data_IF_668452164463
#
_entry.id   IF_668452164463
#
_cell.length_a   1.000
_cell.length_b   1.000
_cell.length_c   1.000
_cell.angle_alpha   90.00
_cell.angle_beta   90.00
_cell.angle_gamma   90.00
#
_symmetry.space_group_name_H-M   'P 1'
#
loop_
_entity.id
_entity.type
_entity.pdbx_description
1 polymer ?
#
# COMPACT_ATOMS: atom_id res chain seq x y z
N UNK A 1 -4.76 9.84 4.47
CA UNK A 1 -4.96 9.88 5.36
C UNK A 1 -6.89 8.61 4.97
N UNK A 2 -6.79 8.08 4.06
CA UNK A 2 -7.78 7.35 3.75
C UNK A 2 -7.23 6.07 3.44
N UNK A 3 -7.79 4.83 4.04
CA UNK A 3 -7.89 3.30 3.63
C UNK A 3 -7.02 2.46 2.40
N UNK A 4 -5.80 2.42 2.98
CA UNK A 4 -5.13 1.06 2.68
C UNK A 4 -6.01 -0.58 2.96
N UNK A 5 -6.87 -1.30 2.52
CA UNK A 5 -7.24 -2.69 2.37
C UNK A 5 -8.17 -2.87 1.19
N UNK A 6 -7.36 -3.17 0.07
CA UNK A 6 -8.62 -4.60 -0.44
C UNK A 6 -8.98 -5.80 -0.13
N UNK A 7 -8.26 -5.61 0.66
CA UNK A 7 -8.96 -7.29 1.68
C UNK A 7 -9.78 -7.61 2.88
N UNK A 8 -11.10 -7.07 1.99
CA UNK A 8 -12.27 -7.09 2.98
C UNK A 8 -13.32 -7.70 2.61
N UNK A 9 -13.38 -8.57 1.47
CA UNK A 9 -14.84 -9.35 0.97
C UNK A 9 -14.59 -10.65 0.87
N UNK A 10 -15.20 -11.35 1.45
CA UNK A 10 -15.90 -13.02 1.85
C UNK A 10 -14.90 -13.92 0.44
N UNK A 11 -14.30 -15.28 1.37
CA UNK A 11 -15.48 -16.26 1.06
C UNK A 11 -15.40 -17.35 1.81
N UNK A 12 -15.75 -18.13 2.48
CA UNK A 12 -15.40 -19.47 2.94
C UNK A 12 -15.24 -20.80 2.21
N UNK A 13 -14.08 -21.61 2.36
CA UNK A 13 -14.38 -22.85 1.16
C UNK A 13 -15.38 -23.37 1.22
N UNK A 14 -15.47 -23.87 0.09
CA UNK A 14 -16.61 -25.09 -0.69
C UNK A 14 -15.77 -26.26 -0.34
N UNK A 15 -16.03 -27.06 0.18
CA UNK A 15 -15.24 -28.55 0.12
C UNK A 15 -16.28 -29.21 -1.17
N UNK A 16 -15.59 -29.51 -1.72
CA UNK A 16 -15.66 -30.19 -2.56
C UNK A 16 -16.35 -31.72 -2.46
N UNK A 17 -17.44 -32.23 -2.34
CA UNK A 17 -18.21 -33.12 -2.30
C UNK A 17 -18.97 -34.10 -3.31
N UNK A 18 -17.98 -35.20 -4.29
CA UNK A 18 -19.10 -35.61 -5.13
C UNK A 18 -20.25 -35.88 -4.92
N UNK A 19 -21.20 -35.91 -6.00
CA UNK A 19 -22.51 -36.68 -5.89
C UNK A 19 -23.37 -36.16 -7.34
N UNK A 20 -23.58 -37.68 -8.31
CA UNK A 20 -24.12 -36.92 -9.28
C UNK A 20 -25.38 -36.83 -9.46
N UNK A 21 -26.61 -35.63 -9.18
CA UNK A 21 -27.82 -36.42 -9.34
C UNK A 21 -28.20 -35.64 -11.41
N UNK A 22 -28.56 -36.82 -11.71
CA UNK A 22 -29.97 -37.26 -13.01
C UNK A 22 -30.24 -36.24 -13.66
N UNK A 23 -30.91 -35.68 -14.42
CA UNK A 23 -32.01 -34.54 -14.86
C UNK A 23 -32.75 -35.84 -15.18
N UNK A 24 -34.19 -35.52 -14.63
CA UNK A 24 -35.34 -35.76 -15.31
C UNK A 24 -36.23 -34.99 -15.44
N UNK A 25 -36.74 -34.02 -16.51
CA UNK A 25 -37.83 -33.43 -16.39
C UNK A 25 -38.95 -33.46 -16.04
N UNK A 26 -40.31 -32.70 -15.56
CA UNK A 26 -41.46 -32.95 -15.70
C UNK A 26 -42.65 -31.45 -15.58
N UNK A 27 -42.93 -31.00 -16.53
CA UNK A 27 -44.02 -30.19 -16.65
C UNK A 27 -44.92 -29.89 -16.15
N UNK A 28 -45.46 -28.32 -15.28
CA UNK A 28 -47.10 -28.36 -14.70
C UNK A 28 -46.77 -26.94 -14.55
N UNK A 29 -47.89 -26.65 -14.83
CA UNK A 29 -48.71 -25.06 -14.42
C UNK A 29 -49.63 -25.09 -13.19
N UNK A 30 -49.48 -23.95 -12.84
CA UNK A 30 -50.59 -23.48 -11.49
C UNK A 30 -50.37 -22.39 -10.97
N UNK A 31 -50.92 -21.46 -11.23
CA UNK A 31 -51.32 -20.00 -10.33
C UNK A 31 -51.88 -20.87 -9.35
N UNK A 32 -51.23 -20.00 -7.63
CA UNK A 32 -52.08 -19.18 -6.54
C UNK A 32 -51.51 -18.65 -5.63
N UNK A 33 -52.18 -17.86 -5.04
CA UNK A 33 -52.19 -17.27 -3.80
C UNK A 33 -50.78 -16.36 -3.04
N UNK A 34 -50.80 -15.30 -3.66
CA UNK A 34 -50.11 -14.33 -2.47
C UNK A 34 -50.77 -14.29 -1.11
N UNK A 35 -50.08 -14.54 0.22
CA UNK A 35 -50.65 -14.36 1.53
C UNK A 35 -49.50 -14.32 2.26
N UNK A 36 -49.46 -13.02 3.12
CA UNK A 36 -48.40 -12.62 4.47
C UNK A 36 -47.41 -12.69 4.74
N UNK A 37 -46.85 -11.07 4.29
CA UNK A 37 -46.00 -10.90 5.15
C UNK A 37 -45.06 -11.22 6.19
N UNK A 38 -43.60 -11.78 5.47
CA UNK A 38 -42.91 -12.93 6.46
C UNK A 38 -42.06 -11.90 6.95
N UNK A 39 -41.67 -11.20 8.25
CA UNK A 39 -40.55 -10.38 8.92
C UNK A 39 -39.85 -10.68 8.32
N UNK A 40 -39.13 -9.59 7.83
CA UNK A 40 -37.58 -9.45 7.57
C UNK A 40 -36.46 -9.80 8.81
N UNK A 41 -35.91 -11.45 9.28
CA UNK A 41 -35.34 -11.47 9.93
C UNK A 41 -33.86 -10.34 10.33
N UNK A 42 -34.08 -9.58 11.40
CA UNK A 42 -32.97 -8.98 11.84
C UNK A 42 -31.07 -9.92 11.24
N UNK A 43 -31.00 -9.17 10.06
CA UNK A 43 -29.25 -10.21 9.97
C UNK A 43 -28.53 -10.55 11.42
N UNK A 44 -28.42 -11.82 11.44
CA UNK A 44 -27.55 -12.94 11.59
C UNK A 44 -26.71 -12.49 11.37
N UNK A 45 -25.25 -11.93 11.95
CA UNK A 45 -23.76 -12.10 10.88
C UNK A 45 -23.31 -13.64 10.64
N UNK A 46 -23.02 -14.06 10.02
CA UNK A 46 -22.56 -15.09 9.39
C UNK A 46 -21.81 -16.06 10.52
N UNK A 47 -22.51 -16.67 11.17
CA UNK A 47 -21.53 -17.67 12.72
C UNK A 47 -20.93 -18.59 12.15
N UNK A 48 -19.31 -18.49 11.79
CA UNK A 48 -18.07 -18.88 11.53
C UNK A 48 -18.05 -20.32 12.34
N UNK A 49 -17.92 -20.98 12.02
CA UNK A 49 -17.59 -22.30 13.04
C UNK A 49 -16.28 -22.02 14.55
N UNK A 50 -16.44 -22.72 15.55
CA UNK A 50 -14.96 -23.00 16.13
C UNK A 50 -13.82 -23.13 16.02
N UNK A 51 -13.65 -24.50 14.66
CA UNK A 51 -12.60 -24.04 14.08
C UNK A 51 -12.26 -23.40 13.14
N UNK A 52 -12.96 -22.75 12.39
CA UNK A 52 -12.21 -21.70 11.59
C UNK A 52 -11.93 -20.69 12.56
N UNK A 53 -12.30 -20.09 13.22
CA UNK A 53 -12.32 -19.37 14.27
C UNK A 53 -10.87 -19.39 15.41
N UNK A 54 -10.53 -20.59 15.11
CA UNK A 54 -9.02 -21.53 15.44
C UNK A 54 -8.17 -21.06 14.74
N UNK A 55 -8.08 -21.57 13.50
CA UNK A 55 -7.50 -21.39 12.72
C UNK A 55 -6.86 -19.85 12.18
N UNK A 56 -8.49 -18.88 11.87
CA UNK A 56 -7.65 -17.62 12.21
C UNK A 56 -7.06 -16.90 13.15
N UNK A 57 -7.34 -17.11 14.53
CA UNK A 57 -6.17 -17.01 15.48
C UNK A 57 -4.89 -17.66 15.46
N UNK A 58 -4.51 -18.50 15.35
CA UNK A 58 -3.50 -19.29 14.85
C UNK A 58 -2.74 -18.69 13.91
N UNK A 59 -3.37 -18.42 12.85
CA UNK A 59 -2.66 -17.48 11.66
C UNK A 59 -2.31 -16.17 12.13
N UNK A 60 -3.39 -15.56 12.91
CA UNK A 60 -2.79 -14.21 13.17
C UNK A 60 -1.72 -14.27 13.67
N UNK A 61 -1.53 -15.46 15.22
CA UNK A 61 -0.39 -15.71 15.91
C UNK A 61 0.82 -15.85 15.08
N UNK A 62 1.06 -16.56 14.09
CA UNK A 62 1.91 -16.75 13.61
C UNK A 62 2.44 -15.57 12.48
N UNK A 63 1.39 -14.93 12.58
CA UNK A 63 2.12 -13.64 11.53
C UNK A 63 2.21 -12.29 12.12
N UNK A 64 2.37 -12.70 13.62
CA UNK A 64 2.83 -11.33 14.61
C UNK A 64 4.47 -11.16 14.25
N UNK A 65 5.52 -12.35 14.18
CA UNK A 65 6.45 -12.21 13.42
C UNK A 65 7.36 -12.45 15.15
N UNK A 66 8.80 -11.88 14.97
CA UNK A 66 9.13 -12.39 16.33
C UNK A 66 9.32 -11.10 17.21
N UNK A 67 9.50 -9.81 16.50
CA UNK A 67 9.52 -8.81 17.53
C UNK A 67 7.99 -8.19 18.03
N UNK A 68 7.06 -8.54 17.46
CA UNK A 68 5.25 -8.09 17.99
C UNK A 68 4.80 -9.15 18.93
N UNK A 69 5.13 -10.52 18.91
CA UNK A 69 4.62 -11.26 19.50
C UNK A 69 5.72 -10.95 20.75
N UNK A 70 6.96 -10.68 21.02
CA UNK A 70 7.18 -10.49 22.40
C UNK A 70 7.15 -8.69 23.13
N UNK A 71 6.16 -7.86 22.66
CA UNK A 71 5.16 -7.00 22.96
C UNK A 71 4.74 -7.23 24.54
N UNK A 72 4.20 -6.11 25.01
CA UNK A 72 3.25 -6.38 26.33
C UNK A 72 1.89 -6.76 25.67
N UNK A 73 1.01 -7.71 26.03
CA UNK A 73 -0.26 -8.27 25.53
C UNK A 73 -1.55 -7.07 25.11
N UNK A 74 -1.57 -5.99 26.03
CA UNK A 74 -2.04 -5.04 25.75
C UNK A 74 -1.59 -3.71 24.61
N UNK A 75 -0.16 -4.06 23.90
CA UNK A 75 0.20 -3.02 23.01
C UNK A 75 -0.08 -3.81 21.61
N UNK A 76 0.33 -5.05 21.49
CA UNK A 76 -0.02 -5.79 20.50
C UNK A 76 -1.79 -5.56 19.87
N UNK A 77 -2.50 -5.67 20.05
CA UNK A 77 -3.67 -4.94 18.77
C UNK A 77 -3.71 -3.60 18.77
N UNK A 78 -2.78 -2.27 19.27
CA UNK A 78 -2.35 -1.44 18.77
C UNK A 78 -1.00 -1.25 17.50
N UNK A 79 -0.50 -2.40 17.80
CA UNK A 79 0.71 -2.53 16.91
C UNK A 79 -0.04 -3.58 15.69
N UNK A 80 -0.53 -4.09 15.59
CA UNK A 80 -1.45 -5.04 14.60
C UNK A 80 -2.54 -3.73 14.00
N UNK A 81 -2.82 -2.97 14.49
CA UNK A 81 -3.76 -1.66 13.90
C UNK A 81 -2.86 -0.78 13.34
N UNK A 82 -1.14 -0.74 13.47
CA UNK A 82 -0.37 0.05 12.85
C UNK A 82 -0.04 -0.77 11.76
N UNK A 83 -0.08 -1.89 11.58
CA UNK A 83 0.61 -2.63 10.27
C UNK A 83 1.96 -3.46 11.07
N UNK A 84 2.20 -3.01 12.24
CA UNK A 84 4.04 -3.45 12.28
C UNK A 84 4.00 -4.30 11.85
N UNK A 85 3.29 -5.60 11.83
CA UNK A 85 3.79 -7.05 11.87
C UNK A 85 3.98 -7.30 10.28
N UNK A 86 3.38 -6.19 9.04
CA UNK A 86 3.32 -6.20 8.15
C UNK A 86 3.82 -4.36 7.37
N UNK A 87 5.04 -4.67 7.49
CA UNK A 87 5.68 -3.26 7.08
C UNK A 87 6.12 -2.92 5.91
N UNK A 88 5.26 -3.68 5.01
CA UNK A 88 5.60 -3.44 3.68
C UNK A 88 5.05 -2.29 3.12
N UNK A 89 4.17 -1.88 3.72
CA UNK A 89 3.32 -0.48 3.57
C UNK A 89 4.16 0.93 3.37
N UNK A 90 4.88 0.32 4.60
CA UNK A 90 5.59 1.65 5.68
C UNK A 90 6.60 1.93 4.67
N UNK A 91 7.70 0.87 4.31
CA UNK A 91 8.36 0.75 3.06
C UNK A 91 8.87 1.90 1.95
N UNK A 92 7.63 1.16 1.66
CA UNK A 92 7.07 1.49 0.37
C UNK A 92 6.12 3.10 -0.12
N UNK A 93 5.78 3.82 0.98
CA UNK A 93 5.73 5.19 1.46
C UNK A 93 6.97 6.07 1.88
N UNK A 94 7.91 5.13 2.55
CA UNK A 94 9.14 5.81 2.61
C UNK A 94 10.35 6.04 1.80
N UNK A 95 10.31 4.81 1.01
CA UNK A 95 11.48 4.77 -0.38
C UNK A 95 11.54 5.90 -1.32
N UNK A 96 9.92 6.52 -1.52
CA UNK A 96 9.99 7.68 -2.42
C UNK A 96 10.86 8.72 -1.82
N UNK A 97 10.54 8.78 -0.49
CA UNK A 97 10.80 9.85 0.41
C UNK A 97 12.75 10.05 0.59
N UNK A 98 13.22 8.74 1.05
CA UNK A 98 14.47 8.35 0.68
C UNK A 98 14.98 8.97 -0.68
N UNK A 99 14.62 8.91 -1.33
CA UNK A 99 15.32 9.32 -3.16
C UNK A 99 15.02 10.89 -3.00
N UNK A 100 14.42 11.44 -2.49
CA UNK A 100 14.38 12.68 -2.49
C UNK A 100 14.77 13.67 -1.82
N UNK A 101 15.16 13.11 -0.46
CA UNK A 101 15.51 13.70 0.28
C UNK A 101 17.23 13.68 -0.10
N UNK A 102 17.91 12.45 -0.60
CA UNK A 102 19.11 12.33 -0.90
C UNK A 102 19.39 12.99 -1.84
N UNK A 103 18.58 12.78 -3.18
CA UNK A 103 19.19 14.19 -3.93
C UNK A 103 18.77 15.57 -3.88
N UNK A 104 17.60 15.54 -3.04
CA UNK A 104 18.08 17.11 -2.34
C UNK A 104 19.04 17.73 -1.37
N UNK A 105 19.87 16.39 -1.15
CA UNK A 105 20.93 16.94 -0.19
C UNK A 105 21.95 16.74 -0.66
N UNK A 106 22.46 16.05 -1.91
CA UNK A 106 23.60 16.24 -3.02
C UNK A 106 23.05 17.73 -3.76
N UNK A 107 22.19 18.00 -3.80
CA UNK A 107 22.01 19.22 -4.91
C UNK A 107 22.15 20.60 -3.97
N UNK A 108 22.00 20.26 -2.79
CA UNK A 108 22.47 21.71 -1.56
C UNK A 108 23.14 21.69 -1.07
N UNK A 109 24.33 20.74 -1.07
CA UNK A 109 25.27 20.14 -0.58
C UNK A 109 25.20 20.14 1.11
N UNK A 110 24.13 19.32 1.68
CA UNK A 110 23.73 19.26 2.92
C UNK A 110 24.83 18.16 3.86
N UNK A 111 24.81 18.06 5.02
CA UNK A 111 25.75 17.62 5.92
C UNK A 111 25.31 16.23 6.05
N UNK A 112 25.88 15.16 6.27
CA UNK A 112 25.37 13.85 7.34
C UNK A 112 24.20 13.65 8.14
N UNK A 113 24.65 15.09 8.84
CA UNK A 113 23.65 15.05 9.92
C UNK A 113 22.45 15.56 9.69
N UNK A 114 22.47 16.65 8.61
CA UNK A 114 20.76 17.62 8.36
C UNK A 114 20.25 15.84 7.40
N UNK A 115 20.80 15.55 6.53
CA UNK A 115 20.32 14.11 5.86
C UNK A 115 20.04 12.92 6.74
N UNK A 116 20.64 12.42 7.26
CA UNK A 116 20.30 11.73 8.41
C UNK A 116 19.15 12.32 9.37
N UNK A 117 19.09 13.57 9.86
CA UNK A 117 17.85 13.97 10.54
C UNK A 117 16.43 13.90 9.74
N UNK A 118 16.24 14.38 8.78
CA UNK A 118 15.45 14.18 7.58
C UNK A 118 15.09 13.05 6.92
N UNK A 119 15.83 12.27 7.04
CA UNK A 119 15.64 10.82 7.05
C UNK A 119 14.95 10.52 8.42
N UNK A 120 14.98 10.38 9.46
CA UNK A 120 14.92 10.28 10.54
C UNK A 120 13.10 10.68 10.76
N UNK A 121 13.05 11.97 10.26
CA UNK A 121 11.87 12.60 10.64
C UNK A 121 10.42 12.06 9.44
N UNK A 122 10.91 11.73 8.43
CA UNK A 122 10.17 11.17 7.02
C UNK A 122 10.00 9.88 7.63
N UNK A 123 11.05 9.60 7.77
CA UNK A 123 10.78 7.48 8.40
C UNK A 123 9.60 7.17 9.54
N UNK A 124 9.63 8.41 10.58
CA UNK A 124 8.58 8.71 11.61
C UNK A 124 6.87 9.08 11.45
N UNK A 125 7.29 10.00 9.84
CA UNK A 125 6.12 10.57 9.43
C UNK A 125 5.78 9.17 8.71
N UNK A 126 6.26 8.52 8.17
CA UNK A 126 5.94 7.30 7.42
C UNK A 126 5.09 6.28 8.14
N UNK A 127 5.62 5.86 8.77
CA UNK A 127 5.33 4.85 10.08
C UNK A 127 4.03 5.21 10.64
N UNK A 128 3.75 6.50 11.08
CA UNK A 128 2.53 7.24 11.89
C UNK A 128 1.61 7.41 11.16
N UNK A 129 1.91 8.41 9.50
CA UNK A 129 0.71 7.80 8.81
C UNK A 129 0.35 6.75 8.08
N UNK A 130 0.90 6.15 8.25
CA UNK A 130 0.59 4.99 7.55
C UNK A 130 0.20 4.20 8.10
N UNK A 131 0.46 3.99 9.91
CA UNK A 131 -0.74 3.61 10.91
C UNK A 131 -2.06 4.16 11.17
N UNK A 132 -2.06 5.60 11.15
CA UNK A 132 -3.19 6.10 11.14
C UNK A 132 -4.06 5.88 9.54
N UNK A 133 -3.96 5.72 8.65
CA UNK A 133 -4.27 5.03 7.44
C UNK A 133 -5.17 3.92 7.58
N UNK A 134 -4.26 2.66 8.11
CA UNK A 134 -4.42 1.48 8.40
C UNK A 134 -5.61 1.81 9.47
N UNK A 135 -5.26 2.63 10.60
CA UNK A 135 -6.55 2.47 12.19
C UNK A 135 -7.76 3.39 11.55
N UNK A 136 -7.70 4.12 10.51
CA UNK A 136 -9.23 5.00 10.34
C UNK A 136 -9.96 3.61 9.17
N UNK A 137 -9.27 2.84 8.79
CA UNK A 137 -9.16 1.92 7.70
C UNK A 137 -10.25 0.60 8.50
N UNK A 138 -9.78 0.01 9.15
CA UNK A 138 -10.29 -0.82 10.30
C UNK A 138 -11.20 -0.62 11.12
N UNK A 139 -11.46 1.04 11.17
CA UNK A 139 -12.57 1.61 12.08
C UNK A 139 -14.03 1.91 11.26
N UNK A 140 -13.65 2.06 10.30
CA UNK A 140 -14.24 2.19 8.95
C UNK A 140 -15.11 0.62 8.65
N UNK A 141 -14.28 -0.51 8.43
CA UNK A 141 -14.79 -1.45 7.83
C UNK A 141 -14.83 -2.66 9.17
N UNK A 142 -14.85 -1.80 10.07
CA UNK A 142 -15.12 -3.27 11.65
C UNK A 142 -16.52 -4.40 11.11
N UNK A 143 -17.69 -3.51 11.08
CA UNK A 143 -18.80 -4.40 10.61
C UNK A 143 -18.75 -5.24 9.17
N UNK A 144 -17.83 -5.08 8.63
CA UNK A 144 -17.64 -5.86 7.66
C UNK A 144 -16.53 -6.79 7.66
N UNK A 145 -15.12 -6.78 8.85
CA UNK A 145 -14.69 -7.87 8.97
C UNK A 145 -14.72 -8.75 9.79
N UNK A 146 -15.97 -7.85 10.73
CA UNK A 146 -16.40 -9.39 11.26
C UNK A 146 -17.53 -10.00 10.90
N UNK A 147 -17.66 -9.98 9.70
CA UNK A 147 -18.56 -10.92 8.38
C UNK A 147 -17.09 -11.75 7.74
N UNK A 148 -16.25 -11.36 7.78
CA UNK A 148 -15.08 -12.24 6.65
C UNK A 148 -13.99 -12.52 7.71
N UNK A 149 -14.02 -14.04 7.59
CA UNK A 149 -13.17 -14.79 8.43
C UNK A 149 -11.40 -14.42 8.09
N UNK A 150 -10.65 -13.96 7.52
CA UNK A 150 -9.47 -13.47 7.07
C UNK A 150 -9.13 -12.37 7.92
N UNK A 151 -10.43 -11.61 8.12
CA UNK A 151 -10.00 -10.28 8.71
C UNK A 151 -11.28 -10.22 10.11
N UNK A 152 -11.73 -11.63 10.70
CA UNK A 152 -12.81 -11.43 11.93
C UNK A 152 -11.71 -11.21 13.26
N UNK A 153 -10.09 -11.70 12.75
CA UNK A 153 -9.46 -11.08 13.85
C UNK A 153 -8.42 -10.03 13.65
N UNK A 154 -8.95 -8.78 13.04
CA UNK A 154 -8.74 -7.75 13.17
C UNK A 154 -9.05 -6.71 14.51
N UNK A 155 -8.09 -5.98 15.14
CA UNK A 155 -8.17 -5.21 16.44
C UNK A 155 -9.60 -4.73 17.01
N UNK A 156 -10.25 -4.24 15.90
CA UNK A 156 -11.52 -3.32 16.15
C UNK A 156 -12.50 -4.63 15.45
N UNK A 157 -12.32 -5.45 14.65
CA UNK A 157 -13.17 -6.00 14.67
C UNK A 157 -13.68 -7.36 15.39
N UNK A 158 -12.32 -8.38 15.77
CA UNK A 158 -12.27 -8.84 17.01
C UNK A 158 -12.98 -8.45 18.87
N UNK A 159 -12.74 -6.66 18.94
CA UNK A 159 -13.50 -6.22 20.39
C UNK A 159 -11.82 -6.22 21.01
N UNK A 160 -10.54 -6.86 20.63
CA UNK A 160 -9.29 -6.49 21.14
C UNK A 160 -8.96 -4.94 21.45
N UNK A 161 -9.70 -3.91 20.88
CA UNK A 161 -9.61 -2.78 20.91
C UNK A 161 -10.82 -2.16 20.60
N UNK A 162 -11.31 -1.64 21.44
CA UNK A 162 -12.96 -0.91 21.41
C UNK A 162 -12.79 0.65 20.30
N UNK A 163 -14.36 0.54 19.95
CA UNK A 163 -14.40 1.70 18.75
C UNK A 163 -13.54 3.31 19.05
N UNK A 164 -13.88 3.82 20.67
CA UNK A 164 -13.15 4.77 21.34
C UNK A 164 -11.80 4.82 21.15
N UNK A 165 -11.39 3.69 21.70
CA UNK A 165 -10.08 3.61 21.82
C UNK A 165 -9.16 3.64 20.14
N UNK A 166 -9.68 2.95 19.63
CA UNK A 166 -8.70 3.12 17.86
C UNK A 166 -9.14 4.82 17.86
N UNK A 167 -10.40 5.41 17.76
CA UNK A 167 -9.97 6.82 17.55
C UNK A 167 -9.55 7.51 18.60
N UNK A 168 -9.48 7.46 19.93
CA UNK A 168 -8.09 8.32 20.07
C UNK A 168 -6.57 7.73 19.93
N UNK A 169 -6.54 6.42 19.22
CA UNK A 169 -5.45 6.40 18.83
C UNK A 169 -5.26 7.17 17.35
N UNK A 170 -6.06 7.15 16.49
CA UNK A 170 -6.44 7.92 15.45
C UNK A 170 -5.09 9.16 15.92
N UNK A 171 -6.48 9.38 16.78
CA UNK A 171 -5.92 11.41 17.34
C UNK A 171 -4.85 11.33 17.65
N UNK A 172 -3.93 10.52 18.72
CA UNK A 172 -3.14 10.16 19.01
C UNK A 172 -1.80 10.43 17.53
N UNK A 173 -2.55 9.80 16.52
CA UNK A 173 -1.24 9.30 15.46
C UNK A 173 -1.75 10.63 14.60
N UNK A 174 -2.60 11.32 14.23
CA UNK A 174 -2.29 12.34 13.97
C UNK A 174 -2.05 13.97 14.24
N UNK A 175 -1.74 13.95 15.83
CA UNK A 175 -0.98 15.18 16.48
C UNK A 175 0.77 14.57 16.73
N UNK A 176 0.19 13.12 16.31
CA UNK A 176 2.19 12.89 15.94
C UNK A 176 2.79 13.30 14.56
N UNK A 177 1.69 12.90 13.77
CA UNK A 177 2.02 13.18 12.26
C UNK A 177 2.03 15.09 12.21
N UNK A 178 0.92 15.51 12.89
CA UNK A 178 1.36 17.21 12.72
C UNK A 178 2.41 17.89 13.51
N UNK A 179 2.56 17.02 14.89
CA UNK A 179 4.33 16.95 15.04
C UNK A 179 5.54 17.03 14.30
N UNK A 180 5.14 15.77 13.30
CA UNK A 180 5.97 15.69 12.70
C UNK A 180 6.05 16.84 11.15
N UNK A 181 4.69 17.15 10.68
CA UNK A 181 5.01 18.25 9.76
C UNK A 181 5.14 19.61 10.30
N UNK A 182 5.07 20.18 11.21
CA UNK A 182 5.98 21.03 12.33
C UNK A 182 6.94 21.39 12.39
N UNK A 183 8.05 19.96 11.86
CA UNK A 183 9.67 20.88 12.02
C UNK A 183 9.94 20.36 10.36
N UNK A 184 9.31 20.14 9.45
CA UNK A 184 9.81 20.58 8.26
C UNK A 184 9.03 22.17 7.54
N UNK A 185 9.71 22.81 6.56
CA UNK A 185 9.96 23.59 6.26
C UNK A 185 7.96 24.14 5.95
N UNK A 186 7.63 25.49 5.38
CA UNK A 186 6.13 25.73 5.33
C UNK A 186 6.55 25.63 3.62
N UNK A 187 7.05 25.20 2.84
CA UNK A 187 6.97 24.61 1.81
C UNK A 187 6.25 22.98 1.87
N UNK A 188 6.61 22.34 2.18
CA UNK A 188 6.20 21.16 2.62
C UNK A 188 4.87 21.16 3.59
N UNK A 189 4.15 21.89 3.81
CA UNK A 189 3.04 22.64 4.38
C UNK A 189 2.04 22.76 3.21
N UNK A 190 2.65 23.74 1.77
CA UNK A 190 1.85 24.17 1.03
C UNK A 190 1.50 22.83 0.60
N UNK A 191 2.65 21.95 0.35
CA UNK A 191 2.55 20.84 -0.44
C UNK A 191 1.57 19.60 0.03
N UNK A 192 1.57 19.76 1.56
CA UNK A 192 0.90 18.67 2.11
C UNK A 192 -0.55 18.58 1.99
N UNK A 193 -1.11 20.04 2.26
CA UNK A 193 -2.15 20.65 1.90
C UNK A 193 -2.63 20.24 0.46
N UNK A 194 -1.77 20.88 -0.42
CA UNK A 194 -2.37 20.16 -1.98
C UNK A 194 -2.85 18.85 -2.35
N UNK A 195 -1.70 17.75 -1.19
CA UNK A 195 -2.24 16.18 -1.56
C UNK A 195 -3.69 15.90 -0.89
N UNK A 196 -4.26 16.94 0.17
CA UNK A 196 -6.02 16.83 0.27
C UNK A 196 -6.92 16.22 -0.17
N UNK A 197 -6.74 16.73 -1.63
CA UNK A 197 -8.07 16.72 -2.38
C UNK A 197 -7.96 15.16 -3.12
N UNK A 198 -7.24 14.74 -3.27
CA UNK A 198 -6.86 13.42 -4.12
C UNK A 198 -7.04 12.59 -3.19
N UNK A 199 -6.12 12.41 -1.70
CA UNK A 199 -6.27 11.58 -0.35
C UNK A 199 -7.46 11.34 0.43
N UNK A 200 -8.75 12.26 -0.30
CA UNK A 200 -10.05 12.47 0.55
C UNK A 200 -10.69 11.95 -0.73
N UNK A 201 -10.32 11.87 -2.24
CA UNK A 201 -11.41 11.59 -3.21
C UNK A 201 -10.78 9.88 -3.53
N UNK A 202 -9.81 9.48 -3.19
CA UNK A 202 -9.54 8.23 -3.47
C UNK A 202 -10.45 6.57 -2.90
N UNK A 203 -10.36 7.10 -1.82
CA UNK A 203 -11.59 6.07 -1.60
C UNK A 203 -12.92 5.85 -2.60
N UNK A 204 -13.43 6.59 -3.28
CA UNK A 204 -14.50 7.30 -3.80
C UNK A 204 -14.36 6.26 -5.37
N UNK A 205 -13.12 6.30 -5.56
CA UNK A 205 -12.54 5.22 -6.27
C UNK A 205 -12.45 4.27 -7.30
N UNK A 206 -12.72 3.81 -5.42
CA UNK A 206 -13.38 2.14 -6.03
C UNK A 206 -14.09 2.29 -6.42
N UNK A 207 -15.57 2.75 -6.13
CA UNK A 207 -16.87 2.89 -7.00
C UNK A 207 -17.08 2.97 -8.19
N UNK A 208 -16.47 4.23 -8.76
CA UNK A 208 -16.32 4.56 -9.89
C UNK A 208 -15.42 4.37 -11.19
N UNK A 209 -14.42 4.31 -10.65
CA UNK A 209 -13.36 3.67 -11.58
C UNK A 209 -12.83 2.18 -11.56
N UNK A 210 -12.22 1.95 -12.63
CA UNK A 210 -11.26 0.56 -12.83
C UNK A 210 -9.83 0.56 -11.99
N UNK A 211 -9.26 2.25 -12.18
CA UNK A 211 -8.16 2.44 -11.70
C UNK A 211 -8.46 3.22 -10.19
N UNK A 212 -8.42 2.56 -9.34
CA UNK A 212 -7.88 2.88 -7.85
C UNK A 212 -7.04 3.27 -7.72
N UNK A 213 -5.67 1.92 -8.37
CA UNK A 213 -4.59 1.88 -8.23
C UNK A 213 -3.70 3.33 -8.84
N UNK A 214 -4.58 4.03 -9.70
CA UNK A 214 -3.99 5.29 -10.33
C UNK A 214 -4.26 6.27 -8.93
N UNK A 215 -5.29 6.66 -8.25
CA UNK A 215 -5.21 7.47 -7.24
C UNK A 215 -4.36 7.16 -6.19
N UNK A 216 -4.43 5.67 -5.52
CA UNK A 216 -3.21 5.57 -4.78
C UNK A 216 -2.03 5.76 -5.18
N UNK A 217 -1.28 5.64 -6.20
CA UNK A 217 -0.23 5.56 -6.32
C UNK A 217 -0.04 7.24 -6.47
N UNK A 218 -1.12 8.30 -6.81
CA UNK A 218 -0.83 9.57 -6.71
C UNK A 218 -0.69 9.94 -5.18
N UNK A 219 -1.48 9.33 -4.22
CA UNK A 219 -1.47 9.85 -2.90
C UNK A 219 0.16 9.30 -2.22
N UNK A 220 0.26 8.24 -2.53
CA UNK A 220 1.09 7.03 -1.78
C UNK A 220 2.46 7.45 -2.34
N UNK A 221 2.90 8.34 -3.28
CA UNK A 221 4.43 8.48 -3.62
C UNK A 221 4.21 10.13 -3.54
N UNK A 222 4.02 11.05 -2.96
CA UNK A 222 3.70 12.03 -2.27
C UNK A 222 4.95 12.95 -1.78
N UNK A 223 5.10 12.03 -0.77
CA UNK A 223 6.90 11.81 0.00
C UNK A 223 8.13 12.37 -1.09
N UNK A 224 7.73 12.00 -2.89
CA UNK A 224 9.06 11.99 -3.61
C UNK A 224 9.04 13.57 -4.05
N UNK A 225 7.65 14.62 -3.58
CA UNK A 225 7.78 15.55 -3.62
C UNK A 225 8.49 16.60 -2.69
N UNK A 226 8.16 16.08 -1.74
CA UNK A 226 8.25 16.52 0.12
C UNK A 226 9.40 16.24 0.24
N UNK A 227 10.68 15.42 0.11
CA UNK A 227 11.87 15.26 0.59
C UNK A 227 12.99 16.50 0.00
N UNK A 228 12.79 17.25 -1.06
CA UNK A 228 13.59 18.66 -2.26
C UNK A 228 12.97 19.71 -1.18
N UNK A 229 11.60 20.16 -0.43
CA UNK A 229 11.67 21.11 -0.12
C UNK A 229 11.98 20.79 1.21
N UNK A 230 12.32 19.99 1.76
CA UNK A 230 12.34 19.46 3.54
C UNK A 230 14.38 19.87 3.51
N UNK A 231 14.28 19.38 2.13
CA UNK A 231 16.28 20.23 2.29
C UNK A 231 16.50 21.25 2.05
N UNK A 232 15.18 22.18 1.74
CA UNK A 232 15.54 23.66 1.41
C UNK A 232 15.21 23.89 -0.33
N UNK A 233 15.22 22.93 -0.75
CA UNK A 233 15.37 23.09 -2.34
C UNK A 233 14.24 22.74 -2.83
N UNK A 234 13.63 23.60 -3.86
CA UNK A 234 12.53 23.37 -4.95
C UNK A 234 13.13 23.45 -6.25
N UNK A 235 13.31 22.17 -7.00
CA UNK A 235 13.54 21.82 -8.42
C UNK A 235 12.58 21.72 -8.96
N UNK A 236 11.49 21.59 -9.67
CA UNK A 236 10.28 21.18 -10.20
C UNK A 236 11.33 20.80 -11.20
N UNK A 237 11.84 20.73 -12.36
CA UNK A 237 12.63 19.72 -13.15
C UNK A 237 12.80 18.56 -12.50
N UNK A 238 13.23 18.35 -11.25
CA UNK A 238 13.96 17.45 -11.06
C UNK A 238 12.64 16.54 -10.07
N UNK A 239 11.49 17.34 -9.34
CA UNK A 239 10.83 16.61 -8.63
C UNK A 239 9.41 16.22 -9.54
N UNK A 240 8.92 17.01 -10.11
CA UNK A 240 8.10 16.51 -11.52
C UNK A 240 8.13 15.02 -11.85
N UNK A 241 9.67 14.75 -12.37
CA UNK A 241 9.91 12.94 -12.77
C UNK A 241 10.35 12.42 -11.88
N UNK A 242 10.69 12.43 -10.99
CA UNK A 242 10.75 11.52 -9.94
C UNK A 242 9.43 11.09 -9.04
N UNK A 243 8.72 12.34 -9.59
CA UNK A 243 7.02 11.83 -8.47
C UNK A 243 7.00 11.00 -9.62
N UNK A 244 6.59 11.24 -11.01
CA UNK A 244 6.10 10.86 -11.90
C UNK A 244 6.58 8.83 -12.12
N UNK A 245 7.82 9.32 -11.94
CA UNK A 245 8.54 7.91 -11.98
C UNK A 245 8.26 6.94 -10.52
N UNK A 246 8.20 7.56 -9.46
CA UNK A 246 7.41 6.59 -8.35
C UNK A 246 5.96 6.55 -8.49
N UNK A 247 5.19 6.91 -8.84
CA UNK A 247 3.75 6.86 -9.08
C UNK A 247 3.35 5.76 -10.10
N UNK A 248 4.72 5.67 -11.18
CA UNK A 248 4.28 4.54 -12.00
C UNK A 248 4.80 3.05 -11.75
N UNK A 249 6.08 3.25 -11.14
CA UNK A 249 6.23 1.94 -9.95
C UNK A 249 5.40 1.78 -8.85
N UNK A 250 4.21 2.62 -8.37
CA UNK A 250 3.87 2.31 -7.67
C UNK A 250 2.15 1.61 -7.99
N UNK A 251 1.85 2.27 -8.99
CA UNK A 251 1.12 1.58 -10.26
C UNK A 251 1.40 -0.10 -10.96
N UNK A 252 3.03 -0.05 -11.08
CA UNK A 252 3.24 -1.80 -11.58
C UNK A 252 3.10 -2.34 -10.23
N UNK A 253 3.18 -2.26 -9.19
CA UNK A 253 3.67 -3.32 -7.84
C UNK A 253 2.44 -2.97 -7.29
N UNK A 254 1.57 -2.41 -7.17
CA UNK A 254 -0.05 -2.43 -6.88
C UNK A 254 -0.95 -3.04 -7.57
N UNK A 255 -1.07 -2.94 -9.22
CA UNK A 255 -1.46 -3.93 -10.20
C UNK A 255 -1.11 -5.38 -9.97
N UNK A 256 0.12 -5.73 -9.42
CA UNK A 256 0.69 -7.26 -9.15
C UNK A 256 -0.09 -7.69 -7.80
N UNK A 257 -0.07 -6.55 -7.34
CA UNK A 257 -1.00 -6.49 -5.70
C UNK A 257 -2.40 -6.84 -5.79
N UNK A 258 -3.07 -6.52 -7.24
CA UNK A 258 -4.94 -6.50 -6.83
C UNK A 258 -4.53 -7.68 -7.84
N UNK A 259 -3.67 -8.14 -8.44
CA UNK A 259 -4.21 -9.74 -9.27
C UNK A 259 -4.19 -10.98 -8.20
N UNK A 260 -3.54 -10.49 -6.92
CA UNK A 260 -4.21 -11.38 -5.92
C UNK A 260 -5.16 -11.72 -5.47
N UNK A 261 -6.45 -10.79 -5.50
CA UNK A 261 -7.84 -9.97 -5.44
C UNK A 261 -8.47 -10.96 -6.64
N UNK A 262 -7.70 -10.92 -7.44
CA UNK A 262 -8.36 -11.05 -9.05
C UNK A 262 -9.69 -11.53 -9.27
N UNK A 263 -10.04 -13.06 -8.40
CA UNK A 263 -11.08 -13.60 -8.56
C UNK A 263 -12.28 -13.66 -7.82
N UNK A 264 -11.87 -13.10 -6.42
CA UNK A 264 -12.70 -12.05 -5.73
C UNK A 264 -13.40 -10.60 -6.03
N UNK A 265 -12.65 -9.80 -6.49
CA UNK A 265 -12.90 -8.88 -7.16
C UNK A 265 -13.98 -9.09 -8.74
N UNK A 266 -13.95 -9.93 -9.32
CA UNK A 266 -14.91 -10.65 -10.43
C UNK A 266 -16.33 -11.00 -9.09
N UNK A 267 -16.10 -12.16 -8.46
CA UNK A 267 -17.02 -12.19 -7.30
C UNK A 267 -18.36 -10.95 -6.89
N UNK A 268 -17.01 -10.12 -6.31
CA UNK A 268 -17.98 -9.17 -5.87
C UNK A 268 -18.68 -7.40 -6.90
N UNK A 269 -17.94 -7.64 -7.99
CA UNK A 269 -17.81 -6.74 -8.62
C UNK A 269 -17.61 -5.69 -8.40
N UNK A 270 -16.13 -5.62 -7.95
CA UNK A 270 -15.22 -4.44 -7.58
C UNK A 270 -14.23 -4.69 -8.79
N UNK A 271 -13.78 -3.25 -9.39
CA UNK A 271 -13.89 -2.44 -10.62
C UNK A 271 -12.00 -2.55 -10.24
N UNK A 272 -10.97 -3.20 -10.84
CA UNK A 272 -9.90 -2.90 -10.88
C UNK A 272 -9.28 -2.97 -12.14
N UNK A 273 -7.92 -2.16 -11.84
CA UNK A 273 -6.92 -2.32 -13.07
C UNK A 273 -6.53 -3.94 -13.71
N UNK A 274 -6.16 -5.01 -12.42
CA UNK A 274 -6.09 -6.40 -12.75
C UNK A 274 -7.20 -6.92 -13.32
N UNK A 275 -8.73 -5.80 -13.74
CA UNK A 275 -9.65 -6.86 -14.56
C UNK A 275 -9.66 -5.59 -16.04
N UNK A 276 -9.10 -4.70 -15.79
CA UNK A 276 -9.52 -3.50 -16.61
C UNK A 276 -8.37 -3.73 -18.24
N UNK A 277 -6.99 -4.41 -17.50
CA UNK A 277 -6.03 -4.74 -18.17
C UNK A 277 -6.21 -6.15 -18.96
N UNK A 278 -6.43 -7.36 -17.63
CA UNK A 278 -6.42 -8.64 -18.41
C UNK A 278 -5.31 -9.37 -18.49
N UNK A 279 -5.56 -9.66 -19.38
CA UNK A 279 -4.48 -10.52 -20.30
C UNK A 279 -3.15 -9.25 -20.93
N UNK A 280 -3.26 -8.53 -21.10
CA UNK A 280 -2.60 -7.12 -21.85
C UNK A 280 -1.79 -6.82 -20.45
N UNK A 281 -1.87 -7.33 -19.42
CA UNK A 281 -1.38 -6.36 -17.79
C UNK A 281 0.20 -6.41 -18.18
N UNK A 282 0.86 -7.21 -18.36
CA UNK A 282 2.27 -7.87 -18.50
C UNK A 282 3.06 -6.41 -19.42
N UNK A 283 1.59 -6.30 -20.56
CA UNK A 283 2.72 -5.21 -22.01
C UNK A 283 2.46 -3.96 -21.30
N UNK A 284 1.43 -4.10 -20.62
CA UNK A 284 1.00 -2.13 -19.71
C UNK A 284 2.05 -2.09 -18.91
N UNK A 285 2.41 -3.04 -17.99
CA UNK A 285 3.82 -2.90 -17.01
C UNK A 285 4.84 -2.57 -17.39
N UNK A 286 4.92 -3.39 -18.73
CA UNK A 286 6.87 -3.33 -19.50
C UNK A 286 6.34 -1.69 -20.00
N UNK A 287 5.36 -1.00 -20.72
CA UNK A 287 5.25 0.56 -21.11
C UNK A 287 5.50 1.30 -20.09
N UNK A 288 4.67 1.23 -18.77
CA UNK A 288 4.83 1.52 -17.63
C UNK A 288 6.10 1.74 -17.12
N UNK A 289 6.87 0.76 -17.21
CA UNK A 289 8.04 0.67 -16.60
C UNK A 289 9.15 1.49 -17.49
N UNK A 290 8.97 1.06 -18.80
CA UNK A 290 10.15 1.82 -19.74
C UNK A 290 9.88 3.45 -19.51
N UNK A 291 8.44 3.78 -19.55
CA UNK A 291 8.75 5.48 -18.96
C UNK A 291 8.83 5.42 -17.89
N UNK A 292 8.73 4.57 -16.60
CA UNK A 292 9.11 5.16 -15.07
C UNK A 292 10.33 5.24 -15.19
N UNK A 293 11.55 4.26 -15.70
CA UNK A 293 12.79 4.19 -15.66
C UNK A 293 13.59 5.53 -16.77
N UNK A 294 12.82 6.05 -17.79
CA UNK A 294 13.20 7.51 -18.55
C UNK A 294 12.70 8.40 -17.14
N UNK A 295 11.76 8.40 -16.76
CA UNK A 295 11.32 9.67 -15.97
C UNK A 295 12.68 9.60 -14.87
N UNK A 296 12.93 8.53 -14.30
CA UNK A 296 14.08 8.64 -13.15
C UNK A 296 15.06 9.20 -14.21
N UNK A 297 15.56 8.55 -14.64
CA UNK A 297 17.24 9.08 -15.99
C UNK A 297 16.82 10.52 -15.34
N UNK A 298 15.62 11.02 -16.28
CA UNK A 298 15.45 12.73 -16.43
C UNK A 298 15.58 13.49 -15.31
N UNK A 299 15.09 12.52 -14.16
CA UNK A 299 15.34 13.35 -12.59
C UNK A 299 16.85 13.32 -12.18
N UNK A 300 17.46 12.52 -12.66
CA UNK A 300 19.25 12.26 -12.50
C UNK A 300 19.82 13.46 -13.09
N UNK A 301 19.22 13.56 -14.85
CA UNK A 301 19.61 14.61 -15.57
C UNK A 301 19.65 15.90 -15.43
N UNK A 302 18.07 16.36 -14.38
CA UNK A 302 17.76 17.79 -14.26
C UNK A 302 18.70 18.23 -12.70
N UNK A 303 18.86 16.99 -11.77
CA UNK A 303 19.38 17.45 -10.89
C UNK A 303 20.93 17.20 -11.08
N UNK A 304 21.56 16.86 -11.90
CA UNK A 304 23.22 16.99 -12.43
C UNK A 304 23.88 15.74 -12.13
N UNK A 305 22.69 14.58 -11.25
CA UNK A 305 23.52 13.49 -10.89
C UNK A 305 23.74 12.46 -11.62
N UNK A 306 22.71 12.07 -12.77
CA UNK A 306 22.61 10.92 -13.99
C UNK A 306 24.08 10.08 -13.83
N UNK A 307 25.17 10.65 -13.90
CA UNK A 307 26.17 10.40 -13.72
C UNK A 307 27.30 10.18 -12.89
N UNK A 308 26.27 10.01 -11.44
CA UNK A 308 26.96 9.12 -10.79
C UNK A 308 26.90 8.06 -10.36
N UNK A 309 28.20 7.31 -10.33
CA UNK A 309 28.40 6.40 -9.66
C UNK A 309 27.09 4.98 -9.57
N UNK A 310 26.99 5.72 -8.56
CA UNK A 310 25.76 5.35 -7.93
C UNK A 310 24.70 5.49 -8.90
N UNK A 311 24.36 6.09 -8.71
CA UNK A 311 22.40 6.82 -9.92
C UNK A 311 23.14 5.98 -11.00
N UNK A 312 23.75 5.82 -11.77
CA UNK A 312 23.92 5.23 -12.85
C UNK A 312 23.57 3.74 -12.87
N UNK A 313 24.65 3.02 -11.67
CA UNK A 313 24.56 1.58 -11.44
C UNK A 313 23.29 1.39 -10.97
N UNK A 314 22.54 2.10 -9.63
CA UNK A 314 21.13 2.09 -9.17
C UNK A 314 20.04 1.80 -10.16
N UNK A 315 20.39 3.05 -11.36
CA UNK A 315 19.06 2.83 -12.52
C UNK A 315 18.96 1.57 -12.98
N UNK A 316 20.43 1.21 -13.74
CA UNK A 316 20.41 -0.14 -14.07
C UNK A 316 20.08 -0.93 -13.34
N UNK A 317 20.62 -1.42 -12.10
CA UNK A 317 19.97 -2.12 -11.12
C UNK A 317 18.54 -2.53 -11.16
N UNK A 318 17.68 -1.29 -10.79
CA UNK A 318 16.17 -1.23 -10.48
C UNK A 318 15.72 -1.39 -11.94
N UNK A 319 15.92 -0.89 -13.10
CA UNK A 319 15.58 -1.74 -14.43
C UNK A 319 15.58 -3.00 -14.49
N UNK A 320 16.55 -3.62 -14.37
CA UNK A 320 16.85 -5.20 -14.20
C UNK A 320 16.03 -6.03 -13.13
N UNK A 321 15.49 -5.72 -11.66
CA UNK A 321 14.74 -6.01 -10.85
C UNK A 321 13.22 -5.77 -11.51
N UNK A 322 12.95 -4.28 -11.69
CA UNK A 322 11.51 -4.48 -12.10
C UNK A 322 11.01 -5.09 -13.50
N UNK A 323 11.92 -5.09 -14.85
CA UNK A 323 11.76 -6.27 -16.17
C UNK A 323 11.68 -7.56 -15.54
N UNK A 324 12.68 -8.01 -14.58
CA UNK A 324 12.98 -9.52 -14.54
C UNK A 324 11.90 -9.59 -13.35
N UNK A 325 10.93 -8.95 -12.64
CA UNK A 325 9.88 -8.88 -12.02
C UNK A 325 8.59 -9.31 -12.64
N UNK A 326 8.20 -7.82 -14.26
CA UNK A 326 7.57 -8.28 -14.98
C UNK A 326 7.50 -9.54 -15.47
N UNK A 327 8.44 -9.88 -15.83
CA UNK A 327 8.33 -11.10 -17.06
C UNK A 327 8.33 -12.47 -16.10
N UNK A 328 9.02 -12.80 -15.03
CA UNK A 328 8.19 -14.02 -14.19
C UNK A 328 7.35 -13.89 -13.30
N UNK A 329 6.55 -13.08 -13.18
CA UNK A 329 5.42 -12.95 -12.21
C UNK A 329 4.68 -13.55 -12.99
N UNK A 330 4.10 -14.86 -12.18
CA UNK A 330 2.93 -15.30 -12.64
C UNK A 330 1.58 -14.67 -11.98
N UNK A 331 0.65 -13.57 -12.54
CA UNK A 331 -0.49 -12.84 -12.24
C UNK A 331 -1.87 -13.85 -11.75
N UNK A 332 -1.97 -15.31 -12.19
CA UNK A 332 -3.01 -16.22 -11.58
C UNK A 332 -2.89 -16.45 -10.04
N UNK A 333 -1.42 -16.74 -9.88
CA UNK A 333 -0.79 -16.89 -8.65
C UNK A 333 -0.20 -16.01 -7.39
N UNK A 334 -1.38 -16.04 -6.45
CA UNK A 334 -1.51 -14.93 -5.36
C UNK A 334 -0.16 -14.68 -4.66
N UNK A 335 -0.11 -16.21 -3.98
CA UNK A 335 1.62 -16.28 -3.46
C UNK A 335 2.84 -15.82 -4.28
N UNK A 336 2.73 -16.10 -5.86
CA UNK A 336 3.86 -15.27 -6.03
C UNK A 336 3.55 -13.73 -6.43
N UNK A 337 2.19 -13.00 -6.84
CA UNK A 337 2.17 -12.20 -6.70
C UNK A 337 2.65 -10.97 -5.38
N UNK A 338 2.32 -11.85 -3.93
CA UNK A 338 2.99 -11.56 -3.24
C UNK A 338 4.30 -11.48 -2.59
N UNK A 339 5.05 -12.72 -3.02
CA UNK A 339 6.29 -12.26 -3.42
C UNK A 339 6.83 -11.37 -4.05
N UNK A 340 6.37 -11.30 -5.16
CA UNK A 340 7.05 -10.19 -5.88
C UNK A 340 6.70 -8.72 -5.72
N UNK A 341 5.35 -8.50 -4.97
CA UNK A 341 5.26 -7.39 -4.59
C UNK A 341 5.78 -6.94 -3.47
N UNK A 342 6.17 -8.05 -2.20
CA UNK A 342 7.34 -7.66 -1.36
C UNK A 342 8.50 -7.30 -1.39
N UNK A 343 8.87 -7.78 -2.84
CA UNK A 343 10.26 -8.22 -3.00
C UNK A 343 10.17 -6.45 -3.32
N UNK A 344 9.64 -5.39 -4.24
CA UNK A 344 9.62 -4.30 -4.43
C UNK A 344 10.31 -2.96 -3.30
N UNK A 345 10.31 -3.54 -1.90
CA UNK A 345 10.90 -3.27 -0.87
C UNK A 345 12.57 -3.12 -1.34
N UNK A 346 12.99 -4.30 -1.56
CA UNK A 346 14.31 -4.50 -1.58
C UNK A 346 15.07 -3.78 -3.20
N UNK A 347 13.85 -3.78 -4.02
CA UNK A 347 14.15 -2.81 -5.08
C UNK A 347 14.29 -0.98 -4.96
N UNK A 348 13.36 -0.34 -3.99
CA UNK A 348 13.72 0.65 -3.77
C UNK A 348 14.76 1.02 -2.58
N UNK A 349 15.19 -0.03 -2.08
CA UNK A 349 16.24 0.04 -0.65
C UNK A 349 17.28 0.24 -2.09
N UNK A 350 17.96 -0.75 -2.63
CA UNK A 350 19.23 -0.85 -3.39
C UNK A 350 19.08 0.45 -4.09
N UNK A 351 18.39 1.16 -4.87
CA UNK A 351 18.55 2.51 -5.24
C UNK A 351 18.54 3.34 -4.54
N UNK A 352 17.99 3.58 -3.14
CA UNK A 352 18.25 4.17 -1.84
C UNK A 352 19.56 3.72 -1.45
N UNK A 353 20.47 2.89 -1.28
CA UNK A 353 22.05 2.35 -1.32
C UNK A 353 22.63 3.11 -2.39
N UNK A 354 22.12 3.06 -3.46
CA UNK A 354 23.14 3.48 -4.60
C UNK A 354 22.60 5.22 -4.66
N UNK A 355 21.98 5.97 -4.31
CA UNK A 355 22.59 7.30 -4.24
C UNK A 355 22.94 6.97 -2.66
N UNK A 356 22.68 7.17 -1.66
CA UNK A 356 23.49 6.96 -0.79
C UNK A 356 25.54 6.66 -0.42
N UNK A 357 25.54 5.78 -2.05
CA UNK A 357 26.95 5.57 -2.38
C UNK A 357 27.58 7.20 -3.02
N UNK A 358 26.54 8.05 -4.12
CA UNK A 358 26.68 9.15 -4.53
C UNK A 358 27.10 10.36 -3.46
N UNK A 359 26.13 9.83 -2.65
CA UNK A 359 25.86 10.96 -1.23
C UNK A 359 27.23 11.25 -0.65
N UNK A 360 27.81 10.38 -0.20
CA UNK A 360 29.10 9.68 0.21
C UNK A 360 30.06 10.37 -0.62
N UNK A 361 30.30 9.65 -1.63
CA UNK A 361 31.29 10.41 -2.65
C UNK A 361 31.80 11.57 -3.11
N UNK A 362 30.15 12.27 -3.03
CA UNK A 362 30.52 13.78 -3.17
C UNK A 362 31.02 14.20 -2.19
N UNK A 363 30.79 14.04 -0.85
CA UNK A 363 31.14 14.31 0.67
C UNK A 363 32.95 14.24 0.64
N UNK A 364 32.47 13.44 -0.20
CA UNK A 364 34.53 13.32 0.16
C UNK A 364 35.06 13.93 -0.92
N UNK A 365 34.19 14.52 -1.79
CA UNK A 365 34.78 15.45 -2.81
C UNK A 365 35.52 14.54 -3.82
N UNK A 366 35.15 13.55 -4.42
CA UNK A 366 35.32 12.50 -5.36
C UNK A 366 34.04 12.87 -6.64
N UNK A 367 33.01 13.55 -6.60
CA UNK A 367 31.90 14.01 -7.30
C UNK A 367 31.72 15.42 -6.91
#
# INVERSE_FOLDING_TARGET
MFVWCRSSILLGKSIVGSGRVTIAGISGIGRKKFMSSSSFSKNSAPTFTSKELEVARKERLDGLGPFISRLPKKWIPYAELMRLEKPVGTWLLYLPCTWSIIMGAMMQGATLGATAGMLGIFGVGALVMRGAGCTINDYLDRKLDQRVIRSVERPIASGRVSPRGALVFLGTQTLVGMGVLSLLPAQCWWLGLASLPIVFTYPLFKRFTYYPQAALSACFNWGALLGFPAMGIMNWPTMIPLYLSSYLWCMTYDTIYAHQDKKFDIKAGIKSTALAWGPRTKSIMKAMSISQITLLAAAGFNSGLLWGPGFLGGLGLFAYRLFGMIKKVDLDNPKNCWKYFNGNINTGLYFTYALTVDYILRLLGFL
#
